data_IF_629556175154
#
_entry.id   IF_629556175154
#
_cell.length_a   1.000
_cell.length_b   1.000
_cell.length_c   1.000
_cell.angle_alpha   90.00
_cell.angle_beta   90.00
_cell.angle_gamma   90.00
#
_symmetry.space_group_name_H-M   'P 1'
#
loop_
_entity.id
_entity.type
_entity.pdbx_description
1 polymer ?
#
# COMPACT_ATOMS: atom_id res chain seq x y z
N UNK A 1 6.14 -24.25 24.04
CA UNK A 1 4.48 -23.88 23.85
C UNK A 1 4.84 -22.31 23.01
N UNK A 2 4.09 -22.80 21.65
CA UNK A 2 3.64 -21.43 20.97
C UNK A 2 2.38 -20.91 21.27
N UNK A 3 2.35 -20.19 22.45
CA UNK A 3 1.13 -19.29 22.30
C UNK A 3 1.16 -18.21 21.69
N UNK A 4 0.11 -18.03 20.69
CA UNK A 4 0.24 -16.28 20.24
C UNK A 4 -1.08 -15.98 20.81
N UNK A 5 -1.05 -14.49 20.63
CA UNK A 5 -2.45 -13.46 20.77
C UNK A 5 -2.23 -12.39 19.82
N UNK A 6 -3.28 -11.66 19.67
CA UNK A 6 -3.46 -10.63 18.83
C UNK A 6 -3.25 -8.60 19.56
N UNK A 7 -3.11 -7.79 19.45
CA UNK A 7 -2.69 -6.63 19.66
C UNK A 7 -4.12 -6.24 20.65
N UNK A 8 -3.47 -5.37 21.78
CA UNK A 8 -4.93 -5.52 22.84
C UNK A 8 -5.72 -4.48 22.67
N UNK A 9 -4.98 -3.77 21.53
CA UNK A 9 -5.77 -2.22 20.95
C UNK A 9 -6.86 -2.77 19.44
N UNK A 10 -6.41 -3.98 19.01
CA UNK A 10 -6.91 -4.81 17.94
C UNK A 10 -8.39 -4.43 18.02
N UNK A 11 -8.95 -3.97 16.92
CA UNK A 11 -10.84 -3.86 16.61
C UNK A 11 -11.31 -5.49 16.79
N UNK A 12 -12.03 -5.33 18.45
CA UNK A 12 -12.58 -6.99 18.08
C UNK A 12 -11.72 -7.94 18.73
N UNK A 13 -10.44 -7.70 18.46
CA UNK A 13 -9.15 -8.80 19.31
C UNK A 13 -8.99 -9.21 17.35
N UNK A 14 -9.19 -8.43 16.37
CA UNK A 14 -8.47 -9.36 15.14
C UNK A 14 -7.25 -8.94 14.73
N UNK A 15 -7.05 -9.83 14.03
CA UNK A 15 -5.64 -9.62 12.87
C UNK A 15 -5.47 -8.74 12.20
N UNK A 16 -4.60 -8.07 11.99
CA UNK A 16 -4.56 -6.60 10.96
C UNK A 16 -4.36 -7.18 9.55
N UNK A 17 -4.61 -6.66 8.53
CA UNK A 17 -4.44 -7.03 6.84
C UNK A 17 -2.90 -7.09 6.67
N UNK A 18 -2.24 -6.14 6.84
CA UNK A 18 -0.74 -6.27 6.54
C UNK A 18 0.39 -7.00 6.82
N UNK A 19 -0.29 -7.58 8.22
CA UNK A 19 0.51 -8.47 9.23
C UNK A 19 0.52 -9.92 8.42
N UNK A 20 -1.25 -10.32 8.31
CA UNK A 20 -0.89 -11.30 7.88
C UNK A 20 -1.02 -11.70 6.38
N UNK A 21 -1.61 -10.37 5.69
CA UNK A 21 -1.31 -10.36 4.40
C UNK A 21 0.29 -10.04 3.70
N UNK A 22 1.46 -9.82 4.52
CA UNK A 22 2.48 -10.15 4.04
C UNK A 22 3.62 -10.61 4.64
N UNK A 23 2.95 -12.28 4.47
CA UNK A 23 3.80 -13.58 4.67
C UNK A 23 3.60 -14.61 3.23
N UNK A 24 3.31 -14.15 2.18
CA UNK A 24 3.31 -15.35 0.78
C UNK A 24 4.97 -15.59 0.28
N UNK A 25 5.48 -14.15 0.11
CA UNK A 25 6.76 -14.43 -0.22
C UNK A 25 7.97 -15.24 0.41
N UNK A 26 7.63 -15.12 1.68
CA UNK A 26 8.79 -15.53 2.38
C UNK A 26 8.47 -17.13 2.52
N UNK A 27 7.00 -17.17 2.75
CA UNK A 27 6.61 -18.57 2.81
C UNK A 27 6.52 -19.54 1.63
N UNK A 28 6.45 -18.90 0.77
CA UNK A 28 6.24 -20.28 -0.17
C UNK A 28 7.81 -19.86 -1.06
N UNK A 29 8.74 -19.11 -0.53
CA UNK A 29 9.95 -18.96 -0.46
C UNK A 29 11.06 -20.42 0.63
N UNK A 30 10.40 -20.32 1.39
CA UNK A 30 10.72 -21.19 2.53
C UNK A 30 10.06 -22.79 2.29
N UNK A 31 9.19 -23.00 1.89
CA UNK A 31 8.80 -23.96 1.31
C UNK A 31 9.57 -24.75 0.09
N UNK A 32 10.06 -24.23 -0.80
CA UNK A 32 10.77 -23.99 -2.06
C UNK A 32 11.91 -24.87 -1.04
N UNK A 33 12.69 -23.65 -0.61
CA UNK A 33 14.26 -24.36 -0.30
C UNK A 33 13.94 -25.94 0.67
N UNK A 34 13.39 -25.78 1.87
CA UNK A 34 13.07 -26.84 2.86
C UNK A 34 12.33 -28.17 2.41
N UNK A 35 11.86 -27.86 1.26
CA UNK A 35 10.84 -28.59 0.58
C UNK A 35 9.48 -29.62 1.54
N UNK A 36 9.38 -27.87 2.08
CA UNK A 36 8.40 -28.88 3.25
C UNK A 36 7.27 -28.06 2.83
N UNK A 37 6.03 -28.37 2.46
CA UNK A 37 4.62 -27.83 1.71
C UNK A 37 4.48 -27.13 2.48
N UNK A 38 4.28 -27.05 4.04
CA UNK A 38 3.47 -26.04 5.47
C UNK A 38 3.36 -24.69 5.35
N UNK A 39 4.80 -24.16 4.81
CA UNK A 39 4.72 -22.49 4.69
C UNK A 39 3.49 -22.21 3.80
N UNK A 40 3.91 -22.81 2.76
CA UNK A 40 2.58 -22.22 1.47
C UNK A 40 1.24 -22.81 2.05
N UNK A 41 0.97 -23.82 2.05
CA UNK A 41 -0.04 -23.88 2.53
C UNK A 41 -1.04 -22.78 4.01
N UNK A 42 0.01 -22.26 4.81
CA UNK A 42 -0.31 -21.14 5.40
C UNK A 42 -0.96 -20.25 4.65
N UNK A 43 -0.26 -19.61 4.14
CA UNK A 43 -0.45 -18.34 3.45
C UNK A 43 -1.30 -18.65 2.05
N UNK A 44 -1.28 -19.60 1.26
CA UNK A 44 -2.64 -20.45 0.77
C UNK A 44 -4.02 -20.11 1.28
N UNK A 45 -3.89 -20.82 2.79
CA UNK A 45 -5.23 -20.72 3.12
C UNK A 45 -5.62 -19.07 4.00
N UNK A 46 -4.54 -18.46 4.03
CA UNK A 46 -5.03 -16.82 4.21
C UNK A 46 -6.00 -16.29 3.05
N UNK A 47 -5.50 -16.89 1.63
CA UNK A 47 -5.95 -16.20 0.64
C UNK A 47 -7.70 -16.92 0.40
N UNK A 48 -7.91 -18.12 0.74
CA UNK A 48 -9.34 -19.31 0.73
C UNK A 48 -9.84 -18.66 1.63
N UNK A 49 -9.33 -17.72 2.81
CA UNK A 49 -9.89 -16.86 3.86
C UNK A 49 -10.69 -15.72 3.67
N UNK A 50 -9.66 -14.56 3.12
CA UNK A 50 -10.14 -14.11 2.14
C UNK A 50 -10.87 -13.94 0.97
N UNK A 51 -11.12 -15.11 0.15
CA UNK A 51 -11.47 -14.65 -1.10
C UNK A 51 -13.36 -15.49 -0.78
N UNK A 52 -13.41 -15.96 0.21
CA UNK A 52 -14.62 -16.08 0.44
C UNK A 52 -15.29 -15.31 1.34
N UNK A 53 -14.70 -14.33 1.62
CA UNK A 53 -15.55 -12.61 2.49
C UNK A 53 -16.10 -11.91 1.21
N UNK A 54 -17.49 -11.09 1.45
CA UNK A 54 -17.48 -10.39 0.38
C UNK A 54 -16.78 -9.07 1.09
N UNK A 55 -16.01 -8.42 0.04
CA UNK A 55 -15.48 -7.29 0.30
C UNK A 55 -16.64 -5.82 0.33
N UNK A 56 -16.42 -5.14 1.02
CA UNK A 56 -17.71 -3.77 1.28
C UNK A 56 -17.05 -2.57 0.28
N UNK A 57 -17.69 -2.97 -1.42
CA UNK A 57 -17.39 -1.89 -1.88
C UNK A 57 -16.14 -2.44 -2.83
N UNK A 58 -16.03 -3.92 -2.30
CA UNK A 58 -14.71 -4.25 -3.56
C UNK A 58 -12.98 -3.85 -2.31
N UNK A 59 -13.43 -3.16 -1.12
CA UNK A 59 -12.60 -2.93 -0.30
C UNK A 59 -11.96 -3.71 0.47
N UNK A 60 -10.49 -3.73 0.82
CA UNK A 60 -10.12 -4.78 1.94
C UNK A 60 -10.38 -4.03 3.42
N UNK A 61 -10.95 -4.55 4.55
CA UNK A 61 -11.02 -3.81 5.97
C UNK A 61 -9.78 -4.27 6.43
N UNK A 62 -8.86 -2.98 7.07
CA UNK A 62 -7.84 -3.38 7.53
C UNK A 62 -7.93 -4.44 8.91
N UNK A 63 -8.97 -5.30 9.62
CA UNK A 63 -9.08 -5.77 10.92
C UNK A 63 -9.98 -6.99 10.31
N UNK A 64 -9.60 -8.63 10.99
CA UNK A 64 -9.92 -9.73 10.22
C UNK A 64 -9.91 -10.65 11.45
N UNK A 65 -11.27 -10.74 12.18
CA UNK A 65 -11.60 -11.72 13.47
C UNK A 65 -10.97 -13.27 13.22
N UNK A 66 -9.71 -13.84 14.26
CA UNK A 66 -9.22 -15.47 13.05
C UNK A 66 -9.73 -15.74 13.85
N UNK A 67 -10.79 -15.83 14.94
CA UNK A 67 -12.00 -17.28 15.86
C UNK A 67 -12.99 -17.04 14.69
N UNK A 68 -13.72 -15.79 14.18
CA UNK A 68 -14.88 -16.39 13.40
C UNK A 68 -14.67 -15.93 11.96
N UNK A 69 -13.81 -16.00 11.62
CA UNK A 69 -13.04 -15.23 10.17
C UNK A 69 -13.85 -14.39 9.17
N UNK A 70 -14.27 -13.19 9.94
CA UNK A 70 -14.98 -12.27 9.29
C UNK A 70 -14.20 -10.70 9.81
N UNK A 71 -15.06 -9.79 8.76
CA UNK A 71 -14.18 -8.41 8.76
C UNK A 71 -14.57 -7.82 10.33
N UNK A 72 -13.91 -6.74 11.18
CA UNK A 72 -13.89 -6.12 12.17
C UNK A 72 -14.87 -5.14 11.39
N UNK A 73 -14.07 -3.98 12.53
CA UNK A 73 -14.71 -2.12 11.82
C UNK A 73 -13.53 -2.27 10.36
N UNK A 74 -15.02 -1.71 8.95
CA UNK A 74 -14.46 -1.45 7.95
C UNK A 74 -13.94 -0.03 8.00
N UNK A 75 -12.77 -0.06 8.99
CA UNK A 75 -11.65 0.60 8.16
C UNK A 75 -10.98 0.10 6.84
N UNK A 76 -10.50 1.33 5.82
CA UNK A 76 -9.38 0.69 4.57
C UNK A 76 -8.44 1.57 4.58
N UNK A 77 -7.37 1.63 4.72
CA UNK A 77 -5.82 1.70 4.42
C UNK A 77 -5.12 1.56 3.27
N UNK A 78 -4.31 2.36 2.34
CA UNK A 78 -3.61 1.40 1.73
C UNK A 78 -1.73 2.28 2.38
N UNK A 79 -2.45 2.98 3.25
CA UNK A 79 -0.73 2.88 4.43
C UNK A 79 -0.90 2.08 5.87
N UNK A 80 -0.62 2.21 6.40
CA UNK A 80 -0.41 1.64 7.95
C UNK A 80 -1.64 1.02 8.00
N UNK A 81 -1.37 -0.97 8.38
CA UNK A 81 -2.53 -1.81 8.39
C UNK A 81 -3.15 -2.31 7.39
N UNK A 82 -2.86 -1.95 5.96
CA UNK A 82 -3.08 -2.28 4.65
C UNK A 82 -2.17 -2.15 3.55
N UNK A 83 -1.03 -1.31 3.69
CA UNK A 83 -0.31 -1.12 2.68
C UNK A 83 0.41 -2.38 2.23
N UNK A 84 1.23 -3.12 2.98
CA UNK A 84 1.81 -4.28 2.22
C UNK A 84 1.22 -5.41 1.62
N UNK A 85 -0.24 -5.79 2.13
CA UNK A 85 -0.90 -6.89 1.70
C UNK A 85 -1.03 -6.38 0.49
N UNK A 86 -1.66 -5.38 -0.26
CA UNK A 86 -2.12 -5.04 -1.43
C UNK A 86 -0.55 -5.16 -2.31
N UNK A 87 0.78 -4.96 -1.48
CA UNK A 87 1.89 -4.96 -2.30
C UNK A 87 2.05 -6.33 -2.80
N UNK A 88 1.93 -7.22 -1.52
CA UNK A 88 2.55 -8.95 -1.54
C UNK A 88 1.42 -9.75 -2.66
N UNK A 89 0.10 -9.18 -2.89
CA UNK A 89 -1.02 -9.81 -4.22
C UNK A 89 -0.03 -9.61 -4.99
N UNK A 90 0.38 -8.42 -5.63
CA UNK A 90 1.03 -7.91 -7.49
C UNK A 90 2.50 -8.98 -6.70
N UNK A 91 2.94 -8.96 -6.12
CA UNK A 91 4.29 -9.39 -6.00
C UNK A 91 4.39 -11.14 -5.78
N UNK A 92 3.47 -11.12 -5.46
CA UNK A 92 3.12 -12.36 -5.94
C UNK A 92 3.33 -13.27 -7.29
N UNK A 93 2.34 -12.85 -7.85
CA UNK A 93 2.50 -12.99 -8.91
C UNK A 93 3.48 -12.59 -9.72
N UNK A 94 4.12 -11.86 -9.95
CA UNK A 94 5.57 -11.62 -10.57
C UNK A 94 6.46 -12.78 -10.20
N UNK A 95 6.42 -12.71 -8.43
CA UNK A 95 7.36 -14.26 -7.96
C UNK A 95 7.66 -15.31 -8.62
N UNK A 96 6.54 -16.01 -8.69
CA UNK A 96 5.35 -17.07 -9.40
C UNK A 96 6.16 -17.38 -10.80
N UNK A 97 6.60 -16.44 -11.63
CA UNK A 97 6.85 -16.32 -12.60
C UNK A 97 5.68 -16.08 -13.68
N UNK A 98 4.71 -15.41 -12.82
CA UNK A 98 2.96 -14.83 -13.39
C UNK A 98 2.07 -15.89 -13.27
N UNK A 99 2.55 -17.12 -12.52
CA UNK A 99 1.73 -18.53 -12.40
C UNK A 99 0.52 -18.19 -10.89
N UNK A 100 0.86 -16.80 -10.38
CA UNK A 100 -0.30 -16.92 -9.36
C UNK A 100 -0.89 -15.80 -10.01
N UNK A 101 -2.18 -16.52 -10.97
CA UNK A 101 -3.18 -15.86 -11.69
C UNK A 101 -4.51 -15.48 -10.36
N UNK A 102 -4.74 -16.15 -9.39
CA UNK A 102 -5.45 -15.84 -8.12
C UNK A 102 -4.87 -14.41 -7.08
N UNK A 103 -4.21 -13.69 -7.22
CA UNK A 103 -2.60 -12.79 -6.46
C UNK A 103 -3.15 -11.91 -7.79
N UNK A 104 -3.02 -12.04 -9.16
CA UNK A 104 -3.27 -11.31 -9.93
C UNK A 104 -4.35 -10.85 -9.95
N UNK A 105 -5.53 -11.60 -10.17
CA UNK A 105 -7.04 -10.96 -9.87
C UNK A 105 -7.32 -10.36 -8.65
N UNK A 106 -6.77 -10.58 -7.45
CA UNK A 106 -7.39 -10.34 -6.35
C UNK A 106 -6.06 -8.33 -6.39
N UNK A 107 -5.39 -8.67 -6.82
CA UNK A 107 -4.49 -7.26 -6.67
C UNK A 107 -4.84 -6.14 -7.98
N UNK A 108 -5.76 -7.02 -9.22
CA UNK A 108 -6.13 -5.37 -9.55
C UNK A 108 -7.75 -5.19 -9.82
N UNK A 109 -8.34 -6.29 -8.84
CA UNK A 109 -9.99 -6.27 -8.59
C UNK A 109 -9.51 -5.17 -7.31
N UNK A 110 -8.75 -5.35 -6.20
CA UNK A 110 -8.36 -4.12 -4.88
C UNK A 110 -8.00 -2.44 -6.10
N UNK A 111 -7.08 -2.55 -6.71
CA UNK A 111 -6.38 -1.63 -7.12
C UNK A 111 -7.70 -0.95 -7.66
N UNK A 112 -8.42 -1.75 -9.17
CA UNK A 112 -9.82 -0.66 -9.24
C UNK A 112 -10.64 -0.48 -8.03
N UNK A 113 -10.77 -0.90 -6.80
CA UNK A 113 -11.86 -0.23 -5.88
C UNK A 113 -10.90 0.69 -5.46
N UNK A 114 -9.30 0.46 -4.93
CA UNK A 114 -8.95 1.55 -4.56
C UNK A 114 -9.19 3.02 -5.61
N UNK A 115 -8.92 3.17 -6.66
CA UNK A 115 -9.07 3.90 -7.48
C UNK A 115 -10.69 4.52 -7.56
N UNK A 116 -11.27 3.96 -7.41
CA UNK A 116 -12.59 4.18 -7.31
C UNK A 116 -13.06 5.20 -6.08
N UNK A 117 -12.61 4.34 -4.78
CA UNK A 117 -13.23 4.44 -3.82
C UNK A 117 -12.03 5.65 -2.86
N UNK A 118 -10.95 5.44 -3.25
CA UNK A 118 -9.90 6.23 -2.45
C UNK A 118 -9.16 7.07 -2.93
N UNK A 119 -8.89 6.95 -4.48
CA UNK A 119 -7.96 8.30 -5.09
C UNK A 119 -8.32 9.22 -5.30
N UNK A 120 -8.24 10.51 -5.20
CA UNK A 120 -8.84 12.16 -4.78
C UNK A 120 -7.54 12.71 -5.57
N UNK A 121 -8.12 14.12 -6.25
CA UNK A 121 -7.43 15.24 -6.69
C UNK A 121 -7.89 15.94 -6.09
N UNK A 122 -6.93 17.19 -5.18
CA UNK A 122 -6.62 18.28 -4.16
C UNK A 122 -7.18 19.45 -5.33
N UNK A 123 -7.28 20.61 -4.85
CA UNK A 123 -7.97 21.78 -5.79
C UNK A 123 -6.82 22.27 -6.21
N UNK A 124 -5.35 22.26 -6.14
CA UNK A 124 -3.89 22.39 -6.08
C UNK A 124 -3.70 21.05 -7.28
N UNK A 125 -4.26 19.88 -7.78
CA UNK A 125 -4.30 19.12 -8.65
C UNK A 125 -3.50 18.04 -7.95
N UNK A 126 -3.15 17.71 -6.73
CA UNK A 126 -2.09 16.98 -6.70
C UNK A 126 -3.29 15.38 -6.35
N UNK A 127 -2.99 14.36 -7.10
CA UNK A 127 -3.61 13.26 -6.72
C UNK A 127 -2.97 12.19 -5.41
N UNK A 128 -3.80 11.79 -4.48
CA UNK A 128 -4.04 11.25 -3.25
C UNK A 128 -4.50 10.15 -3.01
N UNK A 129 -4.07 9.18 -2.28
CA UNK A 129 -4.91 8.18 -1.26
C UNK A 129 -5.81 8.47 -0.16
N UNK A 130 -6.56 9.11 -0.24
CA UNK A 130 -7.89 9.22 1.29
C UNK A 130 -7.77 7.38 2.06
N UNK A 131 -7.92 7.96 3.67
CA UNK A 131 -8.31 6.46 4.33
C UNK A 131 -10.08 6.81 4.21
N UNK A 132 -10.29 5.09 4.43
CA UNK A 132 -11.66 5.58 3.87
C UNK A 132 -12.41 4.07 5.35
N UNK A 133 -13.37 5.28 6.26
CA UNK A 133 -13.92 4.42 7.46
C UNK A 133 -15.54 4.51 7.13
N UNK A 134 -16.16 3.10 7.24
CA UNK A 134 -17.60 2.76 6.90
C UNK A 134 -18.16 3.97 6.18
N UNK A 135 -17.54 4.38 4.69
CA UNK A 135 -18.38 5.10 4.31
C UNK A 135 -17.44 6.38 3.61
N UNK A 136 -17.53 6.96 4.99
CA UNK A 136 -16.44 8.98 4.94
C UNK A 136 -15.10 8.05 4.19
N UNK A 137 -14.71 9.09 3.76
CA UNK A 137 -13.17 9.63 3.09
C UNK A 137 -12.49 10.24 4.26
N UNK A 138 -11.38 10.30 5.03
CA UNK A 138 -10.93 11.18 5.29
C UNK A 138 -9.60 11.66 4.62
N UNK A 139 -9.26 12.93 4.21
CA UNK A 139 -8.46 13.46 3.19
C UNK A 139 -7.42 13.55 3.41
N UNK A 140 -6.52 12.63 4.12
CA UNK A 140 -4.92 12.23 4.54
C UNK A 140 -4.07 10.99 4.02
N UNK A 141 -2.87 11.23 3.66
CA UNK A 141 -2.50 9.90 3.41
C UNK A 141 -1.23 10.42 4.20
N UNK A 142 -0.53 8.75 3.90
CA UNK A 142 0.69 8.71 4.83
C UNK A 142 1.95 8.32 4.01
N UNK A 143 3.03 8.46 4.94
CA UNK A 143 4.06 8.21 4.58
C UNK A 143 4.71 7.20 3.96
N UNK A 144 3.79 6.10 4.68
CA UNK A 144 3.96 4.67 4.81
C UNK A 144 2.90 4.73 2.96
N UNK A 145 1.77 5.23 2.88
CA UNK A 145 1.44 5.24 1.78
C UNK A 145 1.63 5.38 0.19
N UNK A 146 3.09 6.23 0.58
CA UNK A 146 3.95 6.17 -0.81
C UNK A 146 4.60 5.44 -1.55
N UNK A 147 4.47 4.00 -1.03
CA UNK A 147 4.90 3.25 -1.60
C UNK A 147 4.05 2.73 -2.64
N UNK A 148 2.80 3.05 -2.68
CA UNK A 148 1.61 2.41 -3.53
C UNK A 148 2.42 3.78 -4.84
N UNK A 149 2.97 3.95 -5.35
CA UNK A 149 3.43 5.04 -6.52
C UNK A 149 4.49 3.76 -7.05
N UNK A 150 5.33 3.60 -6.41
CA UNK A 150 6.71 2.03 -7.17
C UNK A 150 5.29 0.96 -7.73
N UNK A 151 4.62 0.62 -6.33
CA UNK A 151 3.72 -0.77 -7.02
C UNK A 151 2.38 -0.71 -8.17
N UNK A 152 1.92 0.71 -8.44
CA UNK A 152 1.68 1.11 -9.31
C UNK A 152 2.06 0.86 -10.60
N UNK A 153 3.34 1.45 -10.60
CA UNK A 153 3.82 1.73 -12.13
C UNK A 153 4.66 0.42 -12.00
N UNK A 154 5.26 -0.52 -11.12
CA UNK A 154 5.69 -2.15 -11.01
C UNK A 154 4.45 -3.04 -11.87
N UNK A 155 3.02 -2.96 -11.29
CA UNK A 155 1.98 -3.30 -12.03
C UNK A 155 1.94 -3.37 -13.45
N UNK A 156 2.21 -2.15 -13.96
CA UNK A 156 1.59 -1.82 -15.29
C UNK A 156 1.99 -2.40 -16.36
N UNK A 157 2.69 -3.41 -16.74
CA UNK A 157 3.27 -4.55 -17.69
C UNK A 157 1.91 -5.39 -17.48
N UNK A 158 1.42 -5.86 -16.16
CA UNK A 158 0.65 -7.19 -16.01
C UNK A 158 -1.04 -6.62 -15.95
N UNK A 159 -1.09 -5.20 -16.46
CA UNK A 159 -2.40 -4.51 -16.40
C UNK A 159 -3.36 -4.96 -17.24
N UNK A 160 -4.75 -5.55 -17.14
CA UNK A 160 -5.84 -5.97 -18.21
C UNK A 160 -5.95 -4.27 -19.19
N UNK A 161 -6.49 -5.25 -20.26
CA UNK A 161 -7.00 -3.94 -21.30
C UNK A 161 -6.38 -2.60 -21.50
N UNK A 162 -5.09 -3.00 -21.36
CA UNK A 162 -4.27 -2.00 -22.02
C UNK A 162 -4.24 -0.45 -21.22
N UNK A 163 -4.04 -1.15 -19.55
CA UNK A 163 -4.03 -0.23 -18.91
C UNK A 163 -2.55 0.28 -18.41
N UNK A 164 -1.45 0.43 -18.98
CA UNK A 164 -0.24 0.17 -18.81
C UNK A 164 0.48 1.67 -18.96
N UNK A 165 -0.31 2.49 -19.67
CA UNK A 165 0.45 3.80 -19.78
C UNK A 165 -0.72 4.82 -18.30
N UNK A 166 -1.81 4.07 -18.05
CA UNK A 166 -2.54 4.69 -16.66
C UNK A 166 -2.33 4.30 -15.56
N UNK A 167 -1.39 2.60 -15.45
CA UNK A 167 -0.94 3.16 -14.40
C UNK A 167 0.50 3.22 -14.17
N UNK A 168 1.23 3.32 -14.86
CA UNK A 168 2.60 4.41 -14.96
C UNK A 168 2.27 5.85 -14.60
N UNK A 169 1.21 6.18 -15.29
CA UNK A 169 0.73 7.87 -15.10
C UNK A 169 0.38 7.80 -13.65
N UNK A 170 -0.67 6.66 -13.08
CA UNK A 170 -0.92 7.50 -11.56
C UNK A 170 0.52 6.65 -10.62
N UNK A 171 1.30 5.70 -10.91
CA UNK A 171 2.73 5.95 -10.15
C UNK A 171 3.69 7.51 -10.03
N UNK A 172 3.55 7.80 -11.36
CA UNK A 172 4.12 9.24 -11.48
C UNK A 172 3.57 10.52 -10.38
N UNK A 173 2.02 10.12 -10.51
CA UNK A 173 1.20 11.40 -10.24
C UNK A 173 1.10 11.03 -8.47
N UNK A 174 1.15 9.55 -8.03
CA UNK A 174 1.80 9.60 -6.93
C UNK A 174 3.02 9.84 -5.96
N UNK A 175 4.00 9.59 -7.07
CA UNK A 175 5.15 10.36 -6.63
C UNK A 175 5.56 11.80 -6.38
N UNK A 176 4.64 12.20 -7.63
CA UNK A 176 4.67 13.61 -7.72
C UNK A 176 4.24 14.48 -6.18
N UNK A 177 2.99 14.04 -5.70
CA UNK A 177 2.19 13.89 -4.46
C UNK A 177 3.24 13.96 -3.32
N UNK A 178 4.03 12.50 -3.03
CA UNK A 178 4.83 12.65 -2.19
C UNK A 178 5.77 13.15 -2.09
N UNK A 179 6.40 13.61 -3.25
CA UNK A 179 7.75 14.61 -3.66
C UNK A 179 6.85 16.37 -2.53
N UNK A 180 5.89 16.80 -3.19
CA UNK A 180 5.16 17.57 -2.42
C UNK A 180 5.46 17.52 -1.28
N UNK A 181 5.00 16.49 -0.90
CA UNK A 181 5.38 16.41 0.67
C UNK A 181 6.11 16.54 1.45
N UNK A 182 7.37 16.41 0.71
CA UNK A 182 8.50 16.32 1.14
C UNK A 182 9.10 17.83 1.29
N UNK A 183 8.86 18.68 -0.81
CA UNK A 183 9.43 20.17 -0.40
C UNK A 183 8.52 21.01 0.52
N UNK A 184 7.75 21.17 0.57
CA UNK A 184 7.02 21.60 1.26
C UNK A 184 6.94 21.87 3.03
N UNK A 185 7.89 20.93 3.81
CA UNK A 185 8.82 21.18 4.83
C UNK A 185 10.07 21.74 4.95
N UNK A 186 10.44 22.29 6.03
CA UNK A 186 11.68 22.98 5.95
C UNK A 186 13.16 22.06 5.72
N UNK A 187 13.05 21.22 6.49
CA UNK A 187 14.17 20.03 6.17
C UNK A 187 14.22 19.38 4.79
N UNK A 188 12.91 19.45 3.97
CA UNK A 188 12.88 18.48 2.72
C UNK A 188 12.84 16.91 3.02
N UNK A 189 12.15 16.50 3.84
CA UNK A 189 11.98 15.12 4.38
C UNK A 189 9.93 15.56 5.05
N UNK A 190 9.75 14.62 4.03
CA UNK A 190 8.19 14.60 4.44
C UNK A 190 7.79 13.92 6.30
N UNK A 191 6.52 14.24 6.35
CA UNK A 191 6.07 14.13 7.53
C UNK A 191 5.28 12.64 7.21
N UNK A 192 5.34 12.22 8.43
CA UNK A 192 4.40 11.01 8.90
C UNK A 192 2.91 10.95 7.99
N UNK A 193 2.16 11.78 8.62
CA UNK A 193 1.06 11.81 7.45
C UNK A 193 0.87 13.29 7.05
N UNK A 194 0.02 13.74 5.85
CA UNK A 194 -0.16 15.03 5.38
C UNK A 194 -1.76 14.86 4.83
N UNK A 195 -2.14 16.28 4.79
CA UNK A 195 -4.01 16.31 4.61
C UNK A 195 -4.21 17.09 3.03
N UNK A 196 -5.16 17.09 3.01
CA UNK A 196 -5.61 17.99 1.42
C UNK A 196 -7.06 18.21 1.97
N UNK A 197 -7.03 18.96 3.11
CA UNK A 197 -8.65 19.58 4.00
C UNK A 197 -8.13 20.57 4.56
N UNK A 198 -9.05 21.75 4.62
CA UNK A 198 -8.35 22.41 6.05
C UNK A 198 -8.31 23.69 5.40
N UNK A 199 -7.74 24.03 3.59
CA UNK A 199 -7.05 24.84 3.11
C UNK A 199 -5.87 24.05 2.72
N UNK A 200 -5.31 23.10 3.45
CA UNK A 200 -3.78 22.85 3.34
C UNK A 200 -3.62 21.89 1.80
N UNK A 201 -2.98 21.67 1.34
CA UNK A 201 -2.02 20.07 0.67
C UNK A 201 -0.69 19.59 0.76
N UNK A 202 -0.90 18.38 1.03
CA UNK A 202 0.51 18.31 1.38
C UNK A 202 1.68 18.39 2.17
N UNK A 203 0.66 19.10 3.45
CA UNK A 203 1.29 19.25 4.49
C UNK A 203 0.90 18.40 6.04
N UNK A 204 1.45 17.90 7.34
CA UNK A 204 0.98 18.00 8.11
C UNK A 204 0.21 19.25 9.44
N UNK A 205 -0.85 18.92 9.55
CA UNK A 205 -1.44 19.89 10.15
C UNK A 205 -1.17 18.99 11.74
N UNK A 206 -1.30 18.49 12.38
CA UNK A 206 -1.04 17.75 13.63
C UNK A 206 0.40 17.66 14.01
N UNK A 207 0.45 17.86 15.81
CA UNK A 207 1.89 18.28 16.12
C UNK A 207 2.63 16.45 16.00
N UNK A 208 2.14 15.76 16.30
CA UNK A 208 2.37 13.98 16.35
C UNK A 208 2.30 13.43 15.18
N UNK A 209 2.19 14.06 13.78
CA UNK A 209 2.34 13.82 12.55
C UNK A 209 3.02 14.23 11.81
N UNK A 210 3.76 15.22 12.37
CA UNK A 210 4.60 16.02 11.82
C UNK A 210 6.42 15.28 11.31
N UNK A 211 6.45 14.33 12.22
CA UNK A 211 7.97 13.10 12.59
C UNK A 211 8.17 12.66 11.30
N UNK A 212 9.22 12.40 11.15
CA UNK A 212 9.79 11.82 10.22
C UNK A 212 11.46 10.83 10.73
N UNK A 213 11.16 9.21 10.37
CA UNK A 213 11.86 8.00 11.05
C UNK A 213 12.65 7.09 10.23
N UNK A 214 13.40 8.09 9.12
CA UNK A 214 14.17 7.58 8.19
C UNK A 214 13.20 6.31 7.44
N UNK A 215 12.25 6.60 6.73
CA UNK A 215 11.15 5.89 6.02
C UNK A 215 11.57 5.78 4.57
N UNK A 216 11.87 4.74 3.81
CA UNK A 216 11.95 4.81 2.94
C UNK A 216 11.00 4.64 1.89
N UNK A 217 9.47 4.94 1.93
CA UNK A 217 8.36 4.58 0.79
C UNK A 217 8.30 5.48 -0.42
N UNK A 218 8.76 6.58 -0.41
CA UNK A 218 9.05 7.91 -0.84
C UNK A 218 10.41 7.53 -1.91
N UNK A 219 11.30 6.92 -1.19
CA UNK A 219 12.46 6.58 -1.90
C UNK A 219 12.39 5.60 -3.11
N UNK A 220 11.48 4.41 -2.26
CA UNK A 220 11.33 3.00 -2.80
C UNK A 220 10.57 3.39 -4.14
N UNK A 221 9.49 4.06 -4.30
CA UNK A 221 8.98 4.58 -5.55
C UNK A 221 9.28 5.30 -6.68
N UNK A 222 10.41 6.62 -6.00
CA UNK A 222 11.45 7.14 -7.26
C UNK A 222 12.36 6.21 -7.86
N UNK A 223 12.69 5.14 -7.19
CA UNK A 223 13.32 3.91 -7.76
C UNK A 223 12.79 3.16 -8.91
N UNK A 224 11.53 2.75 -8.73
CA UNK A 224 10.82 1.69 -9.56
C UNK A 224 10.28 3.36 -10.79
N UNK A 225 9.81 4.26 -10.33
CA UNK A 225 9.89 5.55 -11.15
C UNK A 225 11.18 5.35 -12.04
N UNK A 226 12.16 5.76 -11.54
CA UNK A 226 13.36 5.50 -12.60
C UNK A 226 13.63 4.46 -13.18
N UNK A 227 13.47 3.26 -12.42
CA UNK A 227 13.70 2.05 -13.59
C UNK A 227 12.82 2.07 -14.99
N UNK A 228 11.55 2.02 -14.84
CA UNK A 228 10.56 2.08 -15.16
C UNK A 228 10.20 2.94 -16.70
N UNK A 229 10.57 4.49 -16.08
CA UNK A 229 10.71 5.58 -16.92
C UNK A 229 11.49 6.64 -17.94
N UNK A 230 12.67 5.84 -16.73
CA UNK A 230 14.07 6.58 -17.26
C UNK A 230 14.44 8.34 -17.24
N UNK A 231 13.08 9.03 -16.54
CA UNK A 231 12.78 10.45 -16.17
C UNK A 231 13.71 10.41 -15.33
N UNK A 232 14.40 11.65 -15.71
CA UNK A 232 15.98 12.29 -14.90
C UNK A 232 15.66 12.47 -13.67
N UNK A 233 14.27 13.02 -13.59
CA UNK A 233 13.74 13.86 -12.34
C UNK A 233 13.56 13.09 -11.17
N UNK A 234 13.10 11.68 -11.02
CA UNK A 234 13.67 10.48 -9.94
C UNK A 234 14.65 10.72 -9.63
N UNK A 235 15.84 10.80 -10.45
CA UNK A 235 16.89 11.00 -9.43
C UNK A 235 17.43 12.13 -9.00
N UNK A 236 16.81 13.19 -9.72
CA UNK A 236 16.91 14.33 -8.88
C UNK A 236 16.52 14.55 -7.48
N UNK A 237 15.05 14.05 -7.55
CA UNK A 237 14.43 13.65 -6.14
C UNK A 237 14.85 13.27 -5.34
N UNK A 238 15.57 12.19 -5.57
CA UNK A 238 16.17 10.86 -5.39
C UNK A 238 17.39 11.67 -4.33
N UNK A 239 18.29 12.41 -4.85
CA UNK A 239 19.10 13.19 -4.64
C UNK A 239 18.92 14.20 -3.46
N UNK A 240 17.87 14.98 -3.98
CA UNK A 240 17.59 15.94 -3.14
C UNK A 240 17.25 15.75 -1.48
N UNK A 241 16.90 14.32 -1.79
CA UNK A 241 16.83 13.64 -0.18
C UNK A 241 17.93 12.84 0.60
N UNK A 242 18.78 12.62 -0.31
CA UNK A 242 20.28 12.25 0.00
C UNK A 242 21.28 13.85 0.43
N UNK A 243 20.98 14.53 0.58
CA UNK A 243 21.97 15.88 0.61
C UNK A 243 21.30 16.27 1.91
N UNK A 244 19.40 16.53 2.65
CA UNK A 244 19.35 16.82 3.75
C UNK A 244 19.25 15.14 4.69
N UNK A 245 19.56 14.25 4.97
CA UNK A 245 19.91 13.01 5.51
C UNK A 245 21.08 12.87 6.19
#
# INVERSE_FOLDING_TARGET
SGIGRNWPWASGGSSILAEFGTLHLEFVHLSHLSGNPVFAEKVMNIRKVLNRLDKPEGLYPNYLNPSSGQWGQHHVSIGGLGDSFYEYLLKAWLMSDKTDEEGKKMYYDAVQAIETHLIRKSSGGLTYIAEWKGGLLEHKMGHLTCFAGGMFALGADGAPNDKTGHHIELGAEIARTCHESYDRTSMKLGPEAFRFDGGVEAIATRQNEKYYILRPEVIETYMYMWRLTHDPKYRQWGWEAVEVM
#
